data_IF_224007992938
#
_entry.id   IF_224007992938
#
_cell.length_a   1.000
_cell.length_b   1.000
_cell.length_c   1.000
_cell.angle_alpha   90.00
_cell.angle_beta   90.00
_cell.angle_gamma   90.00
#
_symmetry.space_group_name_H-M   'P 1'
#
loop_
_entity.id
_entity.type
_entity.pdbx_description
1 polymer ?
#
# COMPACT_ATOMS: atom_id res chain seq x y z
N UNK A 1 12.01 12.68 24.03
CA UNK A 1 10.60 12.92 23.57
C UNK A 1 10.82 13.35 22.31
N UNK A 2 11.15 14.78 21.61
CA UNK A 2 11.02 15.22 20.50
C UNK A 2 11.61 14.50 19.68
N UNK A 3 12.46 13.79 19.41
CA UNK A 3 13.49 12.98 18.72
C UNK A 3 12.72 11.64 18.55
N UNK A 4 12.45 10.58 19.64
CA UNK A 4 11.51 9.55 19.46
C UNK A 4 10.37 9.66 18.07
N UNK A 5 9.39 10.97 18.95
CA UNK A 5 8.42 11.34 18.12
C UNK A 5 8.94 11.24 16.73
N UNK A 6 9.59 11.86 16.18
CA UNK A 6 10.27 11.79 14.64
C UNK A 6 10.56 10.55 14.33
N UNK A 7 11.06 9.76 15.10
CA UNK A 7 11.53 8.80 14.39
C UNK A 7 10.16 7.51 14.09
N UNK A 8 9.14 7.37 15.00
CA UNK A 8 7.98 6.85 14.74
C UNK A 8 7.05 7.88 14.00
N UNK A 9 6.85 8.61 13.46
CA UNK A 9 6.38 9.10 12.80
C UNK A 9 7.12 9.04 11.26
N UNK A 10 8.39 9.16 10.83
CA UNK A 10 9.46 8.63 9.57
C UNK A 10 8.92 7.22 9.42
N UNK A 11 9.19 6.61 10.77
CA UNK A 11 9.19 4.67 10.19
C UNK A 11 7.03 4.29 9.95
N UNK A 12 6.46 5.25 10.36
CA UNK A 12 4.98 4.89 9.80
C UNK A 12 4.40 5.60 8.67
N UNK A 13 5.72 7.01 7.94
CA UNK A 13 5.33 7.23 6.84
C UNK A 13 5.77 6.29 5.57
N UNK A 14 7.07 5.89 6.13
CA UNK A 14 7.79 4.58 5.68
C UNK A 14 7.20 3.67 4.76
N UNK A 15 6.42 3.23 6.15
CA UNK A 15 5.44 1.83 6.27
C UNK A 15 4.63 2.02 5.48
N UNK A 16 3.46 3.07 5.63
CA UNK A 16 2.35 3.49 4.21
C UNK A 16 3.16 3.42 2.89
N UNK A 17 4.17 4.71 2.46
CA UNK A 17 4.97 4.63 1.23
C UNK A 17 5.07 3.34 0.77
N UNK A 18 5.27 2.24 1.35
CA UNK A 18 5.94 0.98 0.93
C UNK A 18 4.64 0.17 0.75
N UNK A 19 3.77 0.23 1.07
CA UNK A 19 2.28 -0.31 1.24
C UNK A 19 1.78 0.29 -0.61
N UNK A 20 1.92 1.24 -0.24
CA UNK A 20 1.12 2.50 -1.61
C UNK A 20 2.00 2.10 -2.94
N UNK A 21 3.45 1.96 -2.48
CA UNK A 21 4.28 1.65 -3.51
C UNK A 21 4.28 0.01 -4.17
N UNK A 22 4.13 -1.04 -3.26
CA UNK A 22 3.95 -2.38 -3.46
C UNK A 22 2.63 -2.73 -4.28
N UNK A 23 1.25 -1.84 -4.03
CA UNK A 23 -0.07 -1.99 -4.13
C UNK A 23 -0.16 -1.55 -5.90
N UNK A 24 0.57 -0.54 -5.84
CA UNK A 24 0.45 0.19 -7.56
C UNK A 24 1.80 -0.71 -8.43
N UNK A 25 2.90 -1.21 -7.84
CA UNK A 25 3.58 -2.04 -8.35
C UNK A 25 2.76 -3.74 -8.69
N UNK A 26 1.74 -4.28 -8.07
CA UNK A 26 1.39 -5.28 -8.06
C UNK A 26 -0.27 -4.74 -9.14
N UNK A 27 -0.71 -3.71 -8.86
CA UNK A 27 -1.70 -3.14 -9.97
C UNK A 27 -1.18 -2.81 -11.70
N UNK A 28 0.40 -2.28 -11.49
CA UNK A 28 1.01 -2.68 -12.77
C UNK A 28 1.22 -3.68 -13.72
N UNK A 29 1.31 -4.95 -12.48
CA UNK A 29 1.98 -5.85 -13.40
C UNK A 29 0.31 -6.85 -13.50
N UNK A 30 -0.49 -6.62 -12.71
CA UNK A 30 -1.92 -6.89 -13.06
C UNK A 30 -2.13 -6.34 -14.56
N UNK A 31 -2.08 -4.94 -14.78
CA UNK A 31 -2.39 -4.28 -16.08
C UNK A 31 -0.97 -5.28 -17.15
N UNK A 32 -0.63 -5.32 -17.13
CA UNK A 32 0.45 -5.47 -18.11
C UNK A 32 0.01 -7.20 -18.60
N UNK A 33 0.02 -7.73 -17.24
CA UNK A 33 -0.79 -9.29 -17.60
C UNK A 33 -2.03 -9.51 -18.56
N UNK A 34 -3.05 -8.78 -18.21
CA UNK A 34 -4.37 -8.58 -18.37
C UNK A 34 -3.73 -8.08 -20.30
N UNK A 35 -3.21 -7.21 -20.31
CA UNK A 35 -3.03 -6.50 -21.75
C UNK A 35 -2.37 -7.86 -22.61
N UNK A 36 -1.24 -8.53 -21.92
CA UNK A 36 -0.87 -9.82 -22.71
C UNK A 36 -2.18 -10.72 -23.04
N UNK A 37 -2.88 -11.20 -21.84
CA UNK A 37 -4.00 -12.11 -21.98
C UNK A 37 -4.94 -11.45 -23.40
N UNK A 38 -5.20 -10.33 -23.59
CA UNK A 38 -5.83 -9.80 -24.40
C UNK A 38 -5.93 -9.60 -25.85
N UNK A 39 -4.28 -9.53 -26.04
CA UNK A 39 -3.27 -9.77 -27.08
C UNK A 39 -3.20 -11.39 -27.55
N UNK A 40 -3.22 -12.06 -27.02
CA UNK A 40 -3.30 -13.71 -26.80
C UNK A 40 -5.04 -13.94 -27.38
N UNK A 41 -6.20 -13.38 -26.79
CA UNK A 41 -7.25 -13.76 -27.18
C UNK A 41 -7.53 -12.78 -28.74
N UNK A 42 -6.92 -12.06 -29.13
CA UNK A 42 -6.93 -11.72 -30.56
C UNK A 42 -6.51 -12.51 -31.75
N UNK A 43 -5.95 -13.71 -31.35
CA UNK A 43 -5.48 -14.90 -31.94
C UNK A 43 -6.01 -15.59 -31.77
N UNK A 44 -7.25 -15.89 -31.30
CA UNK A 44 -7.78 -17.38 -30.89
C UNK A 44 -9.52 -17.69 -32.35
N UNK A 45 -8.98 -18.22 -32.35
CA UNK A 45 -10.52 -19.12 -33.21
C UNK A 45 -11.46 -19.82 -32.42
N UNK A 46 -11.71 -19.49 -31.31
CA UNK A 46 -12.90 -20.39 -30.65
C UNK A 46 -13.61 -19.00 -30.15
N UNK A 47 -14.73 -18.70 -30.89
CA UNK A 47 -15.30 -17.59 -30.63
C UNK A 47 -15.72 -17.79 -29.27
N UNK A 48 -16.29 -18.73 -28.38
CA UNK A 48 -17.06 -18.64 -26.95
C UNK A 48 -15.94 -18.70 -26.08
N UNK A 49 -14.59 -19.15 -26.66
CA UNK A 49 -13.45 -18.88 -25.47
C UNK A 49 -13.16 -17.01 -25.56
N UNK A 50 -13.33 -16.52 -26.93
CA UNK A 50 -12.77 -15.19 -26.88
C UNK A 50 -14.10 -14.76 -26.12
N UNK A 51 -15.17 -14.49 -26.45
CA UNK A 51 -16.00 -13.70 -25.60
C UNK A 51 -16.14 -13.92 -24.19
N UNK A 52 -15.82 -14.69 -23.49
CA UNK A 52 -15.72 -15.30 -21.85
C UNK A 52 -14.27 -14.66 -21.61
N UNK A 53 -13.70 -14.57 -22.39
CA UNK A 53 -12.10 -14.14 -21.92
C UNK A 53 -12.69 -12.84 -21.96
N UNK A 54 -13.51 -11.70 -22.97
CA UNK A 54 -13.40 -10.35 -22.87
C UNK A 54 -14.58 -9.69 -21.64
N UNK A 55 -15.25 -10.73 -21.30
CA UNK A 55 -16.03 -10.48 -20.49
C UNK A 55 -14.74 -10.84 -18.62
N UNK A 56 -13.99 -11.79 -18.72
CA UNK A 56 -13.32 -11.67 -17.68
C UNK A 56 -12.02 -10.16 -17.94
N UNK A 57 -11.69 -9.71 -18.87
CA UNK A 57 -10.92 -9.11 -18.60
C UNK A 57 -11.44 -7.43 -18.42
N UNK A 58 -12.32 -7.42 -19.20
CA UNK A 58 -13.55 -6.15 -18.11
C UNK A 58 -13.70 -6.36 -17.26
N UNK A 59 -13.84 -7.70 -16.16
CA UNK A 59 -14.08 -7.35 -14.99
C UNK A 59 -12.59 -7.16 -14.13
N UNK A 60 -11.42 -7.96 -14.65
CA UNK A 60 -10.38 -8.00 -14.33
C UNK A 60 -9.49 -6.56 -14.53
N UNK A 61 -9.66 -5.57 -15.22
CA UNK A 61 -9.31 -4.11 -15.29
C UNK A 61 -10.24 -3.81 -14.27
N UNK A 62 -11.60 -3.51 -13.79
CA UNK A 62 -12.30 -3.49 -12.89
C UNK A 62 -11.65 -3.34 -11.51
N UNK A 63 -11.44 -4.64 -11.40
CA UNK A 63 -10.94 -5.42 -10.01
C UNK A 63 -9.82 -4.34 -9.86
N UNK A 64 -8.99 -4.22 -10.44
CA UNK A 64 -6.88 -3.52 -10.54
C UNK A 64 -7.39 -2.16 -9.89
N UNK A 65 -8.14 -1.54 -10.80
CA UNK A 65 -8.93 -0.25 -10.84
C UNK A 65 -9.00 -0.12 -9.51
N UNK A 66 -9.92 -0.60 -8.40
CA UNK A 66 -10.07 -0.89 -7.01
C UNK A 66 -8.68 -0.77 -6.23
N UNK A 67 -7.64 -1.40 -6.56
CA UNK A 67 -6.39 -2.06 -6.03
C UNK A 67 -5.36 -0.29 -6.46
N UNK A 68 -5.68 -0.09 -7.25
CA UNK A 68 -4.47 0.85 -7.60
C UNK A 68 -4.53 2.04 -6.79
N UNK A 69 -3.38 2.46 -5.80
CA UNK A 69 -4.09 3.30 -4.74
C UNK A 69 -3.77 4.76 -5.46
N UNK A 70 -3.09 4.70 -6.79
CA UNK A 70 -3.32 6.31 -7.57
C UNK A 70 -4.44 6.49 -8.32
N UNK A 71 -5.78 5.42 -8.15
CA UNK A 71 -7.11 5.65 -8.45
C UNK A 71 -7.93 5.58 -7.59
N UNK A 72 -7.71 5.94 -6.48
CA UNK A 72 -8.32 6.19 -5.12
C UNK A 72 -7.42 7.53 -4.27
N UNK A 73 -8.29 7.87 -3.60
CA UNK A 73 -8.42 8.95 -2.95
C UNK A 73 -6.59 9.15 -2.19
N UNK A 74 -6.08 10.20 -2.81
CA UNK A 74 -4.22 9.91 -2.20
C UNK A 74 -4.14 10.22 -0.74
N UNK A 75 -4.34 9.14 -0.14
CA UNK A 75 -4.22 8.65 1.92
C UNK A 75 -2.97 9.47 1.64
N UNK A 76 -2.80 10.66 2.49
CA UNK A 76 -0.97 11.43 2.96
C UNK A 76 -1.39 10.93 4.17
N UNK A 77 -0.23 10.38 4.82
CA UNK A 77 0.02 9.50 6.14
C UNK A 77 -0.73 10.61 6.90
N UNK A 78 -1.70 11.13 7.80
CA UNK A 78 -1.52 11.72 9.34
C UNK A 78 -1.35 11.45 9.78
N UNK A 79 -0.18 12.29 10.71
CA UNK A 79 0.51 12.61 11.63
C UNK A 79 0.14 12.24 12.64
N UNK A 80 -0.20 10.68 13.45
CA UNK A 80 -0.86 10.93 14.35
C UNK A 80 -0.66 11.37 15.59
N UNK A 81 -1.17 12.02 17.01
CA UNK A 81 -0.93 12.29 18.07
C UNK A 81 -0.34 11.23 18.88
N UNK A 82 0.80 10.74 18.16
CA UNK A 82 1.29 9.48 19.18
C UNK A 82 1.29 9.54 20.93
N UNK A 83 0.69 8.74 21.64
CA UNK A 83 0.85 8.78 23.32
C UNK A 83 2.12 8.44 23.49
N UNK A 84 2.31 8.44 24.98
CA UNK A 84 4.10 8.59 25.19
C UNK A 84 4.37 6.60 25.75
N UNK A 85 3.28 6.13 25.38
CA UNK A 85 3.61 4.49 25.38
C UNK A 85 3.81 4.08 23.96
N UNK A 86 3.11 4.59 23.01
CA UNK A 86 4.02 4.21 21.60
C UNK A 86 4.96 4.68 20.99
N UNK A 87 5.92 5.61 22.35
CA UNK A 87 7.11 5.82 22.16
C UNK A 87 8.25 5.04 22.45
N UNK A 88 7.69 4.27 23.54
CA UNK A 88 8.74 3.41 24.56
C UNK A 88 9.57 2.33 23.57
N UNK A 89 9.29 1.71 22.30
CA UNK A 89 10.48 0.91 21.46
C UNK A 89 11.38 1.87 20.95
N UNK A 90 10.96 2.82 20.90
CA UNK A 90 12.03 4.30 20.20
C UNK A 90 12.54 4.77 20.65
N UNK A 91 12.65 4.67 22.02
CA UNK A 91 13.04 5.78 23.35
C UNK A 91 14.38 5.07 23.43
N UNK A 92 15.13 3.64 23.14
CA UNK A 92 16.64 3.82 23.08
C UNK A 92 16.43 3.44 24.91
N UNK A 93 16.05 2.62 25.71
CA UNK A 93 16.05 3.08 26.82
C UNK A 93 15.70 3.93 27.85
N UNK A 94 14.99 4.81 27.58
CA UNK A 94 14.68 6.15 28.10
C UNK A 94 13.37 5.91 28.30
N UNK A 95 12.78 6.19 29.77
CA UNK A 95 11.16 6.26 30.29
C UNK A 95 10.72 6.94 29.65
N UNK A 96 9.26 7.36 29.34
CA UNK A 96 8.58 7.77 28.99
C UNK A 96 8.26 9.12 29.82
N UNK A 97 8.15 8.57 30.98
CA UNK A 97 7.75 9.48 32.07
C UNK A 97 9.17 10.91 32.54
N UNK A 98 9.90 11.18 32.17
CA UNK A 98 11.41 11.90 32.46
C UNK A 98 11.97 11.00 33.28
N UNK A 99 13.67 11.66 33.77
CA UNK A 99 13.91 11.26 35.08
C UNK A 99 13.31 11.10 35.92
N UNK A 100 12.52 10.67 36.96
CA UNK A 100 12.30 10.79 37.93
C UNK A 100 12.53 9.41 38.74
N UNK A 101 12.95 8.68 39.93
CA UNK A 101 12.71 8.01 40.79
C UNK A 101 13.51 7.15 40.84
N UNK A 102 15.11 7.35 40.80
CA UNK A 102 15.94 6.50 41.80
C UNK A 102 17.60 7.46 42.89
N UNK A 103 16.78 8.37 43.49
CA UNK A 103 17.54 8.77 44.70
C UNK A 103 16.67 9.70 45.78
#
# INVERSE_FOLDING_TARGET
MKRARIRIQDHHKAEQLKMQADAWAEAGTLRRYVDALETRLGSESDIELVNRGLAWLTWARDYIDTKDPLLQPIDVPVLADYSDEDLVPFLGGWSPHGPHGMR
#
